data_IF_004947209646
#
_entry.id   IF_004947209646
#
_cell.length_a   1.000
_cell.length_b   1.000
_cell.length_c   1.000
_cell.angle_alpha   90.00
_cell.angle_beta   90.00
_cell.angle_gamma   90.00
#
_symmetry.space_group_name_H-M   'P 1'
#
loop_
_entity.id
_entity.type
_entity.pdbx_description
1 polymer ?
#
# COMPACT_ATOMS: atom_id res chain seq x y z
N UNK A 1 -86.94 23.37 -1.16
CA UNK A 1 -86.39 24.67 -2.14
C UNK A 1 -85.84 25.31 -1.73
N UNK A 2 -84.73 25.23 -1.86
CA UNK A 2 -82.96 25.64 -2.27
C UNK A 2 -81.91 24.67 -2.01
N UNK A 3 -81.20 24.59 -3.04
CA UNK A 3 -79.93 24.23 -3.34
C UNK A 3 -78.51 24.28 -2.66
N UNK A 4 -77.87 23.96 -1.90
CA UNK A 4 -76.82 24.50 -1.64
C UNK A 4 -75.55 23.68 -1.98
N UNK A 5 -75.33 24.23 -2.95
CA UNK A 5 -73.71 23.38 -3.65
C UNK A 5 -72.64 23.66 -2.61
N UNK A 6 -71.91 22.59 -2.24
CA UNK A 6 -70.79 22.09 -1.54
C UNK A 6 -70.00 22.39 -2.30
N UNK A 7 -68.89 23.34 -2.07
CA UNK A 7 -67.63 23.07 -3.04
C UNK A 7 -66.62 22.47 -1.95
N UNK A 8 -65.82 21.56 -2.58
CA UNK A 8 -64.57 21.01 -2.47
C UNK A 8 -63.28 20.97 -2.81
N UNK A 9 -63.03 21.70 -1.79
CA UNK A 9 -61.56 22.52 -1.80
C UNK A 9 -60.09 21.25 -1.75
N UNK A 10 -59.60 21.13 -3.19
CA UNK A 10 -58.68 20.11 -3.19
C UNK A 10 -57.21 20.83 -2.38
N UNK A 11 -56.93 19.87 -1.73
CA UNK A 11 -55.16 21.22 -1.94
C UNK A 11 -54.28 20.04 -2.79
N UNK A 12 -53.44 21.08 -3.32
CA UNK A 12 -52.40 19.90 -4.07
C UNK A 12 -51.35 20.48 -2.89
N UNK A 13 -50.56 19.26 -2.98
CA UNK A 13 -49.59 19.46 -1.98
C UNK A 13 -48.52 19.09 -2.95
N UNK A 14 -48.23 20.34 -2.91
CA UNK A 14 -46.63 20.79 -4.01
C UNK A 14 -45.69 20.26 -3.12
N UNK A 15 -45.17 18.54 -3.26
CA UNK A 15 -44.14 18.00 -3.09
C UNK A 15 -43.20 18.32 -4.20
N UNK A 16 -42.05 19.53 -3.89
CA UNK A 16 -40.82 19.68 -4.49
C UNK A 16 -39.86 18.72 -4.52
N UNK A 17 -39.82 17.70 -5.09
CA UNK A 17 -38.53 16.92 -4.98
C UNK A 17 -37.35 17.78 -5.45
N UNK A 18 -36.44 18.29 -4.45
CA UNK A 18 -35.44 18.69 -5.01
C UNK A 18 -34.43 17.47 -5.57
N UNK A 19 -34.36 17.26 -7.23
CA UNK A 19 -33.65 16.08 -7.72
C UNK A 19 -32.15 17.30 -7.56
N UNK A 20 -31.50 16.80 -6.47
CA UNK A 20 -29.83 16.78 -6.40
C UNK A 20 -29.15 15.87 -8.22
N UNK A 21 -29.36 16.58 -8.63
CA UNK A 21 -28.25 16.43 -9.96
C UNK A 21 -27.02 15.58 -9.20
N UNK A 22 -26.96 14.51 -10.01
CA UNK A 22 -24.96 14.20 -9.12
C UNK A 22 -24.05 14.81 -10.87
N UNK A 23 -23.78 15.22 -10.35
CA UNK A 23 -22.05 16.61 -10.36
C UNK A 23 -21.56 15.86 -11.62
N UNK A 24 -21.78 16.36 -12.66
CA UNK A 24 -20.89 16.24 -13.85
C UNK A 24 -19.09 15.71 -13.58
N UNK A 25 -18.81 15.03 -14.19
CA UNK A 25 -17.61 14.61 -14.23
C UNK A 25 -16.64 15.79 -14.43
N UNK A 26 -17.19 16.65 -15.07
CA UNK A 26 -16.65 18.57 -15.34
C UNK A 26 -16.61 19.55 -14.50
N UNK A 27 -17.73 19.30 -13.18
CA UNK A 27 -17.91 19.75 -12.25
C UNK A 27 -17.14 19.83 -11.35
N UNK A 28 -16.89 18.33 -11.04
CA UNK A 28 -15.88 17.74 -9.82
C UNK A 28 -14.19 18.55 -10.56
N UNK A 29 -13.88 18.55 -12.02
CA UNK A 29 -13.18 19.45 -12.06
C UNK A 29 -12.91 20.55 -11.73
N UNK A 30 -13.32 21.68 -11.50
CA UNK A 30 -13.76 22.95 -10.81
C UNK A 30 -13.53 23.24 -9.98
N UNK A 31 -13.65 21.94 -8.49
CA UNK A 31 -13.03 22.60 -7.40
C UNK A 31 -11.77 22.06 -7.00
N UNK A 32 -11.02 22.87 -6.77
CA UNK A 32 -9.29 22.40 -6.17
C UNK A 32 -9.83 21.58 -5.22
N UNK A 33 -8.94 20.13 -5.72
CA UNK A 33 -8.55 18.89 -4.91
C UNK A 33 -8.10 19.58 -3.58
N UNK A 34 -8.55 19.38 -2.33
CA UNK A 34 -8.32 19.34 -0.61
C UNK A 34 -6.75 18.76 -1.10
N UNK A 35 -5.83 19.55 0.28
CA UNK A 35 -4.38 19.40 -0.02
C UNK A 35 -3.82 18.72 1.46
N UNK A 36 -3.33 17.67 1.21
CA UNK A 36 -2.63 17.42 2.10
C UNK A 36 -1.01 17.61 2.15
N UNK A 37 -0.39 18.42 3.09
CA UNK A 37 0.74 18.72 3.45
C UNK A 37 1.83 17.80 4.26
N UNK A 38 2.83 17.14 3.70
CA UNK A 38 3.79 16.33 4.32
C UNK A 38 4.94 17.10 4.69
N UNK A 39 5.38 16.80 5.66
CA UNK A 39 6.70 17.08 6.43
C UNK A 39 7.66 15.28 6.86
N UNK A 40 8.68 15.97 7.07
CA UNK A 40 9.38 14.74 7.34
C UNK A 40 10.71 15.14 8.22
N UNK A 41 10.48 14.67 9.06
CA UNK A 41 11.43 14.14 10.10
C UNK A 41 12.86 12.90 10.15
N UNK A 42 13.77 13.28 10.42
CA UNK A 42 15.00 12.47 10.53
C UNK A 42 14.74 11.17 11.85
N UNK A 43 15.18 9.98 11.69
CA UNK A 43 15.30 8.83 12.36
C UNK A 43 16.47 8.81 13.11
N UNK A 44 16.51 8.32 14.72
CA UNK A 44 17.81 7.44 15.07
C UNK A 44 17.20 6.14 14.69
N UNK A 45 18.60 5.53 14.86
CA UNK A 45 18.49 4.02 14.95
C UNK A 45 18.16 3.13 13.50
N UNK A 46 17.00 3.48 12.81
CA UNK A 46 16.89 2.74 11.37
C UNK A 46 17.07 4.11 10.78
N UNK A 47 17.29 5.40 11.09
CA UNK A 47 17.92 6.62 9.93
C UNK A 47 18.82 6.28 8.97
N UNK A 48 19.58 7.60 8.23
CA UNK A 48 20.40 7.31 7.67
C UNK A 48 21.83 7.27 8.69
N UNK A 49 22.66 6.02 8.16
CA UNK A 49 23.89 5.42 8.67
C UNK A 49 25.01 5.05 7.27
N UNK A 50 26.12 5.89 7.76
CA UNK A 50 27.30 5.03 6.68
C UNK A 50 27.35 3.70 6.59
N UNK A 51 27.47 3.15 5.41
CA UNK A 51 27.51 2.27 4.72
C UNK A 51 26.62 1.27 5.13
N UNK A 52 25.52 1.80 5.65
CA UNK A 52 24.32 0.98 5.16
C UNK A 52 22.66 1.49 4.73
N UNK A 53 22.22 0.43 3.68
CA UNK A 53 21.32 0.62 3.40
C UNK A 53 20.14 0.06 3.59
N UNK A 54 19.11 0.71 4.31
CA UNK A 54 17.72 0.71 4.60
C UNK A 54 16.70 1.29 3.75
N UNK A 55 15.46 0.47 3.41
CA UNK A 55 14.77 1.04 2.29
C UNK A 55 13.46 -0.19 2.64
N UNK A 56 12.11 0.50 1.41
CA UNK A 56 11.07 0.11 1.44
C UNK A 56 10.58 -0.36 2.89
N UNK A 57 10.06 0.33 3.89
CA UNK A 57 9.76 0.12 5.27
C UNK A 57 8.17 -0.61 4.71
N UNK A 58 7.55 -1.36 5.84
CA UNK A 58 6.52 -2.37 5.66
C UNK A 58 5.20 -0.99 6.39
N UNK A 59 4.38 -0.97 6.35
CA UNK A 59 3.12 -0.16 7.57
C UNK A 59 3.23 -0.84 8.97
N UNK A 60 3.31 0.09 9.74
CA UNK A 60 3.84 0.56 11.12
C UNK A 60 2.12 0.16 11.86
N UNK A 61 2.66 -1.46 12.87
CA UNK A 61 1.71 -1.73 13.85
C UNK A 61 2.06 -1.41 15.42
N UNK A 62 1.08 -1.35 15.67
CA UNK A 62 1.70 -0.96 17.31
C UNK A 62 1.01 -2.83 17.94
N UNK A 63 1.69 -3.16 18.85
CA UNK A 63 1.65 -4.06 19.74
C UNK A 63 2.38 -3.85 21.50
N UNK A 64 1.04 -3.42 22.08
CA UNK A 64 0.95 -2.86 23.51
C UNK A 64 1.61 -1.60 23.28
N UNK A 65 3.19 -1.48 23.90
CA UNK A 65 3.42 0.13 23.91
C UNK A 65 4.23 0.77 23.01
N UNK A 66 5.08 -0.98 21.87
CA UNK A 66 5.64 -0.85 21.09
C UNK A 66 5.25 -0.66 19.61
N UNK A 67 5.24 0.29 18.52
CA UNK A 67 5.68 0.46 17.35
C UNK A 67 6.75 -0.38 16.66
N UNK A 68 5.90 -1.11 15.79
CA UNK A 68 6.65 -2.65 14.65
C UNK A 68 7.09 -1.82 13.80
N UNK A 69 7.95 -1.54 12.89
CA UNK A 69 8.41 -1.61 11.55
C UNK A 69 9.34 -2.40 11.16
N UNK A 70 8.96 -3.46 9.68
CA UNK A 70 9.91 -4.11 9.03
C UNK A 70 10.26 -3.68 7.51
N UNK A 71 11.49 -3.91 7.47
CA UNK A 71 12.25 -3.47 6.02
C UNK A 71 13.20 -3.66 5.24
N UNK A 72 13.48 -3.82 4.29
CA UNK A 72 14.69 -3.94 3.32
C UNK A 72 15.97 -3.83 4.06
N UNK A 73 16.81 -4.13 4.08
CA UNK A 73 18.15 -4.35 4.67
C UNK A 73 19.38 -5.18 3.63
N UNK A 74 20.28 -4.25 3.39
CA UNK A 74 21.22 -5.05 2.67
C UNK A 74 22.95 -4.17 2.46
N UNK A 75 23.27 -4.97 1.37
CA UNK A 75 24.22 -4.48 0.95
C UNK A 75 24.99 -3.52 -0.24
N UNK A 76 25.47 -2.67 -0.41
CA UNK A 76 25.81 -1.89 -1.38
C UNK A 76 25.91 -1.99 -2.73
N UNK A 77 25.95 -3.30 -2.78
CA UNK A 77 25.98 -4.02 -4.30
C UNK A 77 24.92 -3.66 -5.45
N UNK A 78 25.78 -3.58 -6.71
CA UNK A 78 24.39 -3.33 -7.65
C UNK A 78 23.12 -4.44 -7.94
N UNK A 79 22.33 -3.84 -7.07
CA UNK A 79 21.05 -4.75 -7.14
C UNK A 79 20.70 -4.95 -5.69
N UNK A 80 19.52 -5.20 -5.60
CA UNK A 80 18.91 -5.96 -4.30
C UNK A 80 19.20 -7.46 -3.43
N UNK A 81 20.92 -7.20 -2.84
CA UNK A 81 21.07 -8.04 -2.25
C UNK A 81 20.24 -7.98 -0.77
N UNK A 82 19.13 -8.06 -0.51
CA UNK A 82 18.71 -7.69 0.55
C UNK A 82 18.03 -8.79 1.60
N UNK A 83 17.51 -8.58 2.70
CA UNK A 83 16.49 -9.52 3.82
C UNK A 83 15.83 -8.70 4.25
N UNK A 84 15.09 -9.15 5.02
CA UNK A 84 13.63 -8.69 5.81
C UNK A 84 14.83 -7.73 7.34
N UNK A 85 14.61 -7.04 7.92
CA UNK A 85 14.90 -6.82 9.18
C UNK A 85 13.58 -6.18 9.69
N UNK A 86 13.81 -5.72 10.74
CA UNK A 86 12.84 -5.20 11.94
C UNK A 86 13.23 -4.28 12.92
N UNK A 87 12.61 -3.19 13.41
CA UNK A 87 12.70 -2.48 14.63
C UNK A 87 11.37 -2.10 15.21
N UNK A 88 12.17 -1.59 16.67
CA UNK A 88 11.07 -1.30 17.58
C UNK A 88 11.18 0.53 17.52
N UNK A 89 10.10 1.23 18.25
CA UNK A 89 9.79 2.46 18.84
C UNK A 89 8.90 2.32 19.78
N UNK A 90 8.81 3.40 21.19
CA UNK A 90 8.02 3.71 21.77
C UNK A 90 7.24 5.04 21.32
N UNK A 91 7.92 5.67 20.27
CA UNK A 91 7.62 7.00 20.20
C UNK A 91 7.04 7.43 18.49
N UNK A 92 7.85 6.41 18.13
CA UNK A 92 8.02 6.33 16.51
C UNK A 92 9.03 7.51 15.67
N UNK A 93 9.87 7.86 16.52
CA UNK A 93 11.03 8.38 15.99
C UNK A 93 12.07 8.45 16.48
N UNK A 94 12.47 7.23 17.41
CA UNK A 94 13.82 6.73 18.38
C UNK A 94 13.27 5.21 18.08
N UNK A 95 14.38 4.68 17.04
CA UNK A 95 14.23 3.17 16.88
C UNK A 95 14.95 2.38 17.45
N UNK A 96 15.12 1.21 17.71
CA UNK A 96 15.81 0.27 17.95
C UNK A 96 15.64 -0.84 17.20
N UNK A 97 16.82 -1.13 16.60
CA UNK A 97 16.99 -2.31 15.34
C UNK A 97 17.59 -3.95 16.41
N UNK A 98 16.62 -4.54 15.94
CA UNK A 98 16.04 -6.32 16.48
C UNK A 98 16.83 -6.91 16.09
N UNK A 99 16.94 -7.11 14.86
CA UNK A 99 17.70 -7.57 13.97
C UNK A 99 17.09 -8.24 12.52
N UNK A 100 17.45 -9.35 11.89
CA UNK A 100 16.80 -9.87 10.64
C UNK A 100 15.40 -10.71 10.92
N UNK A 101 14.31 -9.90 10.59
CA UNK A 101 13.19 -11.12 10.73
C UNK A 101 13.17 -12.51 10.09
N UNK A 102 13.35 -12.26 8.23
CA UNK A 102 13.64 -13.41 7.51
C UNK A 102 15.01 -12.95 6.58
N UNK A 103 15.41 -14.02 6.30
CA UNK A 103 16.51 -14.23 5.58
C UNK A 103 15.87 -15.10 3.87
N UNK A 104 17.46 -14.45 3.06
CA UNK A 104 17.31 -15.12 1.82
C UNK A 104 16.50 -17.10 2.06
N UNK A 105 15.91 -17.45 0.80
CA UNK A 105 14.83 -18.68 0.93
C UNK A 105 16.16 -19.36 0.26
N UNK A 106 15.89 -21.07 0.05
CA UNK A 106 17.28 -21.98 -0.37
C UNK A 106 17.59 -21.62 -1.49
N UNK A 107 18.59 -21.68 -2.07
CA UNK A 107 19.55 -21.59 -2.95
C UNK A 107 18.92 -21.99 -4.45
N UNK A 108 18.72 -21.36 -5.55
CA UNK A 108 18.38 -21.92 -6.33
C UNK A 108 16.31 -21.80 -6.45
N UNK A 109 16.19 -21.64 -5.13
CA UNK A 109 14.20 -21.38 -5.64
C UNK A 109 14.17 -19.75 -5.99
N UNK A 110 12.95 -19.76 -6.17
CA UNK A 110 12.09 -18.22 -6.22
C UNK A 110 12.44 -17.02 -5.67
N UNK A 111 12.93 -17.61 -4.27
CA UNK A 111 13.51 -16.50 -3.58
C UNK A 111 14.68 -16.56 -2.56
N UNK A 112 15.85 -17.07 -3.65
CA UNK A 112 16.78 -17.09 -2.93
C UNK A 112 18.08 -16.77 -3.40
N UNK A 113 17.81 -15.63 -4.14
CA UNK A 113 18.45 -14.46 -4.50
C UNK A 113 18.70 -13.05 -3.45
N UNK A 114 16.74 -12.92 -3.04
CA UNK A 114 16.80 -11.58 -2.35
C UNK A 114 15.49 -11.80 -1.99
N UNK A 115 15.44 -11.05 -0.51
CA UNK A 115 13.86 -11.24 -0.03
C UNK A 115 13.60 -9.32 0.63
N UNK A 116 12.55 -8.88 -0.11
CA UNK A 116 12.46 -7.45 0.28
C UNK A 116 11.02 -6.98 0.11
N UNK A 117 10.68 -5.52 0.52
CA UNK A 117 9.75 -4.90 0.31
C UNK A 117 8.53 -5.78 1.41
N UNK A 118 8.71 -5.59 2.90
CA UNK A 118 8.05 -6.23 3.55
C UNK A 118 6.43 -5.97 3.67
N UNK A 119 5.86 -5.93 3.80
CA UNK A 119 4.44 -5.87 4.57
C UNK A 119 3.75 -6.51 5.55
N UNK A 120 3.07 -6.10 6.51
CA UNK A 120 2.77 -6.79 8.04
C UNK A 120 0.49 -6.77 7.71
N UNK A 121 0.51 -8.10 8.23
CA UNK A 121 -0.91 -7.97 8.74
C UNK A 121 -1.00 -8.52 9.93
N UNK A 122 -1.93 -8.35 10.77
CA UNK A 122 -2.61 -9.02 12.07
C UNK A 122 -4.03 -9.90 11.67
N UNK A 123 -4.12 -11.00 11.83
CA UNK A 123 -5.61 -11.74 11.45
C UNK A 123 -4.75 -12.99 11.92
N UNK A 124 -5.79 -13.38 12.57
CA UNK A 124 -6.49 -14.93 13.37
C UNK A 124 -5.30 -14.96 14.54
N UNK A 125 -5.39 -14.07 15.37
CA UNK A 125 -4.11 -14.03 16.38
C UNK A 125 -3.36 -14.10 16.24
N UNK A 126 -2.21 -13.73 14.66
CA UNK A 126 -1.04 -14.34 14.16
C UNK A 126 -0.66 -12.82 13.72
N UNK A 127 0.48 -13.03 13.11
CA UNK A 127 1.51 -12.02 11.99
C UNK A 127 2.00 -12.66 11.22
N UNK A 128 1.50 -11.85 9.81
CA UNK A 128 1.74 -12.28 8.45
C UNK A 128 2.12 -10.86 7.88
N UNK A 129 3.84 -11.79 7.60
CA UNK A 129 4.59 -10.94 7.07
C UNK A 129 4.54 -11.42 5.77
N UNK A 130 4.12 -10.39 4.10
CA UNK A 130 4.18 -10.06 3.20
C UNK A 130 5.80 -10.12 2.63
N UNK A 131 6.59 -10.31 1.85
CA UNK A 131 7.48 -9.68 1.19
C UNK A 131 7.99 -10.28 -0.48
N UNK A 132 8.57 -9.72 -0.82
CA UNK A 132 8.75 -9.89 -2.51
C UNK A 132 10.10 -10.88 -2.24
N UNK A 133 9.94 -11.70 -3.01
CA UNK A 133 11.37 -12.78 -3.36
C UNK A 133 11.70 -12.44 -4.90
N UNK A 134 13.07 -12.94 -5.42
CA UNK A 134 13.64 -13.52 -6.21
C UNK A 134 14.49 -14.23 -6.16
N UNK A 135 14.77 -15.17 -7.33
CA UNK A 135 15.35 -16.24 -7.79
C UNK A 135 16.69 -15.40 -8.38
N UNK A 136 16.70 -14.25 -8.93
CA UNK A 136 17.84 -13.79 -10.01
C UNK A 136 18.22 -12.60 -8.90
N UNK A 137 19.68 -12.13 -8.86
CA UNK A 137 20.41 -11.24 -8.54
C UNK A 137 19.99 -9.79 -9.41
N UNK A 138 20.26 -8.90 -8.61
CA UNK A 138 20.10 -7.87 -9.39
C UNK A 138 21.04 -7.02 -10.05
N UNK A 139 20.97 -7.32 -11.13
CA UNK A 139 22.02 -6.70 -11.96
C UNK A 139 22.18 -4.96 -12.53
N UNK A 140 23.11 -4.48 -12.76
CA UNK A 140 23.00 -3.41 -13.51
C UNK A 140 22.36 -3.38 -14.78
N UNK A 141 22.24 -4.54 -15.69
CA UNK A 141 22.12 -4.87 -16.82
C UNK A 141 20.92 -5.85 -16.52
N UNK A 142 20.20 -6.68 -15.75
CA UNK A 142 19.16 -7.32 -15.58
C UNK A 142 18.33 -5.94 -14.39
N UNK A 143 17.49 -5.22 -14.99
CA UNK A 143 16.80 -4.06 -13.88
C UNK A 143 15.15 -4.65 -13.09
N UNK A 144 15.01 -6.17 -13.49
CA UNK A 144 14.17 -6.79 -13.82
C UNK A 144 14.06 -8.11 -13.20
N UNK A 145 14.44 -8.28 -11.92
CA UNK A 145 14.23 -9.41 -11.26
C UNK A 145 12.78 -10.21 -11.29
N UNK A 146 12.71 -11.10 -11.17
CA UNK A 146 11.66 -12.11 -11.79
C UNK A 146 11.37 -12.69 -10.50
N UNK A 147 10.29 -10.98 -10.02
CA UNK A 147 10.08 -10.94 -8.61
C UNK A 147 8.35 -11.14 -8.17
N UNK A 148 8.40 -12.15 -7.33
CA UNK A 148 6.83 -12.70 -6.59
C UNK A 148 7.04 -12.30 -5.49
N UNK A 149 5.03 -12.54 -4.94
CA UNK A 149 4.87 -12.19 -3.12
C UNK A 149 5.05 -13.51 -3.01
N UNK A 150 5.53 -13.58 -1.66
CA UNK A 150 5.14 -14.89 -0.25
C UNK A 150 4.78 -14.03 0.56
N UNK A 151 4.83 -15.08 2.08
CA UNK A 151 4.08 -15.02 3.18
C UNK A 151 4.85 -15.79 4.56
N UNK A 152 5.81 -14.85 4.91
CA UNK A 152 5.54 -15.62 6.06
C UNK A 152 5.11 -15.40 7.70
N UNK A 153 4.47 -16.65 8.27
CA UNK A 153 3.80 -16.17 9.75
C UNK A 153 4.38 -16.76 11.43
N UNK A 154 3.64 -15.83 11.88
CA UNK A 154 4.68 -15.84 13.30
C UNK A 154 3.28 -15.71 14.46
N UNK A 155 3.62 -15.91 15.78
CA UNK A 155 2.91 -15.71 16.56
C UNK A 155 3.15 -14.71 17.51
N UNK A 156 4.06 -14.30 17.03
CA UNK A 156 4.99 -12.78 17.77
C UNK A 156 5.84 -12.50 16.42
N UNK A 157 5.10 -10.99 16.98
CA UNK A 157 5.83 -9.83 15.66
C UNK A 157 7.73 -9.79 16.05
N UNK A 158 8.04 -10.28 17.10
CA UNK A 158 9.51 -10.79 16.82
C UNK A 158 9.70 -11.83 16.29
N UNK A 159 8.75 -13.16 15.79
CA UNK A 159 9.10 -13.76 15.29
C UNK A 159 9.57 -15.02 16.14
N UNK A 160 9.91 -16.32 15.75
CA UNK A 160 10.32 -16.74 14.56
C UNK A 160 9.33 -16.79 13.43
N UNK A 161 9.70 -16.20 12.12
CA UNK A 161 8.75 -16.19 11.27
C UNK A 161 9.19 -17.15 10.93
N UNK A 162 7.89 -17.99 10.03
CA UNK A 162 8.31 -19.35 9.02
C UNK A 162 7.41 -19.08 7.86
N UNK A 163 8.11 -19.39 6.71
CA UNK A 163 7.14 -18.99 5.21
C UNK A 163 5.88 -20.45 5.34
N UNK A 164 5.19 -19.56 4.78
CA UNK A 164 3.73 -20.43 4.25
C UNK A 164 4.16 -21.27 3.08
N UNK A 165 4.12 -22.57 3.10
CA UNK A 165 4.61 -23.09 2.01
C UNK A 165 6.00 -22.98 1.30
N UNK A 166 6.00 -23.46 0.03
CA UNK A 166 7.76 -23.44 -0.70
C UNK A 166 7.11 -22.67 -2.23
N UNK A 167 6.06 -22.28 -2.61
CA UNK A 167 5.76 -21.40 -3.40
C UNK A 167 5.12 -19.93 -3.34
N UNK A 168 5.25 -18.64 -3.99
CA UNK A 168 5.05 -17.16 -4.12
C UNK A 168 3.38 -17.37 -4.11
N UNK A 169 2.62 -17.03 -2.73
CA UNK A 169 1.31 -16.56 -3.10
C UNK A 169 0.80 -15.79 -4.10
N UNK A 170 1.69 -15.11 -5.04
CA UNK A 170 1.08 -14.08 -5.54
C UNK A 170 2.63 -14.09 -7.20
N UNK A 171 2.11 -14.82 -8.39
CA UNK A 171 2.82 -15.20 -9.45
C UNK A 171 2.54 -14.14 -10.85
N UNK A 172 3.78 -13.60 -11.24
CA UNK A 172 3.56 -13.59 -12.99
C UNK A 172 2.26 -13.69 -13.76
N UNK A 173 1.86 -12.93 -15.17
CA UNK A 173 1.22 -13.38 -15.74
C UNK A 173 2.13 -14.09 -16.60
N UNK A 174 1.44 -15.26 -17.40
CA UNK A 174 1.75 -15.92 -18.28
C UNK A 174 1.88 -15.54 -19.33
N UNK A 175 0.40 -14.15 -19.63
CA UNK A 175 0.37 -13.47 -20.79
C UNK A 175 1.37 -12.07 -20.70
N UNK A 176 2.74 -12.00 -21.47
CA UNK A 176 3.10 -10.78 -21.76
C UNK A 176 2.54 -9.56 -21.95
N UNK A 177 1.70 -9.19 -22.44
CA UNK A 177 0.58 -8.36 -22.46
C UNK A 177 0.12 -7.99 -20.94
N UNK A 178 0.39 -8.81 -20.05
CA UNK A 178 -0.31 -8.38 -18.93
C UNK A 178 0.79 -6.97 -17.98
N UNK A 179 -0.30 -6.43 -17.21
CA UNK A 179 0.71 -5.32 -16.80
C UNK A 179 1.48 -6.09 -15.49
N UNK A 180 1.08 -7.09 -15.09
CA UNK A 180 2.27 -7.87 -14.34
C UNK A 180 2.81 -9.28 -14.73
N UNK A 181 2.79 -9.05 -15.63
CA UNK A 181 3.68 -10.41 -16.69
C UNK A 181 5.24 -10.37 -16.37
N UNK A 182 6.24 -9.61 -15.72
CA UNK A 182 6.99 -9.41 -15.32
C UNK A 182 7.83 -9.49 -14.19
N UNK A 183 7.16 -8.64 -13.07
CA UNK A 183 7.57 -8.65 -11.85
C UNK A 183 6.07 -8.11 -10.97
N UNK A 184 5.84 -8.51 -9.82
CA UNK A 184 5.21 -8.55 -8.84
C UNK A 184 5.89 -8.00 -7.78
N UNK A 185 5.61 -6.64 -7.30
CA UNK A 185 6.34 -6.49 -5.75
C UNK A 185 5.46 -6.17 -5.05
N UNK A 186 5.42 -5.15 -3.55
CA UNK A 186 5.43 -4.32 -3.14
C UNK A 186 3.79 -4.73 -2.37
N UNK A 187 3.79 -5.50 -1.61
CA UNK A 187 2.49 -6.15 -1.62
C UNK A 187 1.78 -4.81 -0.15
N UNK A 188 0.75 -4.69 -0.16
CA UNK A 188 0.02 -4.14 1.07
C UNK A 188 -1.47 -4.78 1.32
N UNK A 189 -1.81 -4.97 2.11
CA UNK A 189 -2.88 -5.48 2.39
C UNK A 189 -3.42 -4.62 3.85
N UNK A 190 -4.85 -5.04 2.92
CA UNK A 190 -5.70 -4.73 4.35
C UNK A 190 -7.15 -5.55 4.56
N UNK A 191 -7.91 -5.58 5.45
CA UNK A 191 -9.17 -6.40 5.81
C UNK A 191 -10.05 -5.52 4.90
N UNK A 192 -10.85 -6.50 4.22
CA UNK A 192 -12.50 -5.49 3.80
C UNK A 192 -13.42 -6.58 3.16
N UNK A 193 -14.59 -6.18 3.86
CA UNK A 193 -15.59 -7.23 3.88
C UNK A 193 -15.48 -8.57 4.38
N UNK A 194 -14.79 -8.86 5.23
CA UNK A 194 -14.18 -10.08 6.12
C UNK A 194 -13.17 -10.62 4.51
N UNK A 195 -12.67 -9.98 3.99
CA UNK A 195 -11.28 -10.64 3.09
C UNK A 195 -10.32 -10.37 2.93
N UNK A 196 -9.31 -10.74 2.38
CA UNK A 196 -8.09 -9.69 2.72
C UNK A 196 -7.56 -9.75 1.03
N UNK A 197 -7.52 -8.30 1.45
CA UNK A 197 -6.85 -7.30 -0.06
C UNK A 197 -5.65 -6.92 -0.34
N UNK A 198 -4.79 -7.56 -1.11
CA UNK A 198 -3.54 -7.41 -1.03
C UNK A 198 -3.15 -6.78 -2.98
N UNK A 199 -3.35 -5.39 -2.69
CA UNK A 199 -2.88 -4.79 -3.53
C UNK A 199 -1.36 -4.69 -3.77
N UNK A 200 -1.00 -4.85 -4.74
CA UNK A 200 0.27 -5.06 -5.09
C UNK A 200 0.80 -4.41 -6.56
N UNK A 201 2.49 -3.89 -6.93
CA UNK A 201 2.71 -3.05 -7.81
C UNK A 201 3.23 -4.53 -8.80
N UNK A 202 2.54 -4.07 -10.07
CA UNK A 202 3.22 -4.94 -11.57
C UNK A 202 3.74 -4.47 -12.31
N UNK A 203 4.62 -5.03 -13.15
CA UNK A 203 4.99 -4.14 -14.76
C UNK A 203 5.24 -5.60 -15.91
N UNK A 204 4.77 -4.74 -16.23
CA UNK A 204 4.85 -5.49 -18.02
C UNK A 204 6.03 -5.98 -18.44
N UNK A 205 6.35 -7.15 -19.04
CA UNK A 205 7.34 -7.06 -20.01
C UNK A 205 7.75 -6.33 -21.16
N UNK A 206 9.27 -5.50 -21.03
CA UNK A 206 9.62 -4.93 -21.84
C UNK A 206 9.41 -3.44 -21.24
N UNK A 207 8.65 -3.28 -19.95
CA UNK A 207 8.36 -1.87 -19.48
C UNK A 207 9.56 -1.89 -18.62
N UNK A 208 10.09 -0.20 -18.52
CA UNK A 208 11.04 0.16 -17.33
C UNK A 208 9.55 0.20 -16.28
N UNK A 209 10.60 0.96 -14.78
CA UNK A 209 10.11 1.45 -14.11
C UNK A 209 8.68 2.36 -13.63
N UNK A 210 8.74 3.30 -14.78
CA UNK A 210 8.08 4.27 -14.79
C UNK A 210 5.91 3.37 -15.58
N UNK A 211 6.51 2.47 -15.87
CA UNK A 211 5.51 1.23 -16.41
C UNK A 211 4.82 0.45 -15.50
N UNK A 212 5.29 1.07 -13.93
CA UNK A 212 4.65 0.48 -12.88
C UNK A 212 3.04 0.84 -12.73
N UNK A 213 2.10 -0.30 -12.49
CA UNK A 213 0.66 -0.21 -12.52
C UNK A 213 0.41 -0.82 -11.19
N UNK A 214 -0.39 -0.46 -10.33
CA UNK A 214 -1.38 -1.08 -9.23
C UNK A 214 -2.43 -2.35 -9.69
N UNK A 215 -1.89 -3.29 -9.32
CA UNK A 215 -3.34 -4.31 -9.34
C UNK A 215 -3.80 -4.76 -7.58
N UNK A 216 -4.88 -5.76 -7.47
CA UNK A 216 -4.73 -6.30 -6.36
C UNK A 216 -5.64 -7.57 -6.60
N UNK A 217 -5.85 -8.32 -5.90
CA UNK A 217 -5.85 -9.77 -5.61
C UNK A 217 -6.58 -10.19 -4.24
N UNK A 218 -7.29 -10.57 -4.35
CA UNK A 218 -8.14 -11.31 -2.93
C UNK A 218 -8.78 -12.56 -2.60
N UNK A 219 -8.50 -12.88 -1.21
CA UNK A 219 -8.45 -14.06 -0.44
C UNK A 219 -9.38 -13.97 0.83
N UNK A 220 -10.07 -15.52 0.52
CA UNK A 220 -10.85 -15.89 2.07
C UNK A 220 -9.91 -15.86 3.10
N UNK A 221 -8.58 -16.23 3.20
CA UNK A 221 -8.11 -16.63 4.26
C UNK A 221 -6.47 -15.88 4.23
N UNK A 222 -5.93 -15.43 5.18
CA UNK A 222 -4.89 -14.48 5.48
C UNK A 222 -3.84 -15.58 4.44
N UNK A 223 -3.55 -16.42 4.52
CA UNK A 223 -2.55 -17.42 3.81
C UNK A 223 -3.38 -17.47 2.17
N UNK A 224 -4.39 -17.06 1.99
CA UNK A 224 -4.74 -17.18 0.56
C UNK A 224 -5.63 -18.68 0.47
N UNK A 225 -5.38 -19.01 -1.03
CA UNK A 225 -4.92 -18.17 -2.32
C UNK A 225 -5.29 -17.13 -2.58
N UNK A 226 -4.72 -16.28 -3.41
CA UNK A 226 -4.94 -14.89 -3.25
C UNK A 226 -5.58 -14.94 -4.88
N UNK A 227 -6.55 -14.80 -5.48
CA UNK A 227 -7.29 -14.32 -6.98
C UNK A 227 -7.00 -13.15 -7.01
N UNK A 228 -6.43 -12.91 -7.98
CA UNK A 228 -6.20 -11.63 -8.60
C UNK A 228 -7.42 -11.14 -9.69
N UNK A 229 -7.57 -9.83 -9.48
CA UNK A 229 -8.77 -9.49 -9.85
C UNK A 229 -8.92 -9.25 -12.07
N UNK A 230 -10.12 -9.32 -11.97
CA UNK A 230 -9.98 -10.00 -13.60
C UNK A 230 -9.55 -8.58 -14.17
N UNK A 231 -10.25 -7.28 -13.89
CA UNK A 231 -9.82 -6.16 -14.14
C UNK A 231 -8.71 -5.17 -13.92
N UNK A 232 -7.95 -6.24 -13.36
CA UNK A 232 -6.60 -5.11 -13.07
C UNK A 232 -6.06 -4.59 -14.25
N UNK A 233 -5.36 -3.65 -14.45
CA UNK A 233 -4.66 -2.99 -12.84
C UNK A 233 -5.89 -2.02 -12.46
N UNK A 234 -5.63 -1.91 -11.14
CA UNK A 234 -7.45 -0.87 -10.51
C UNK A 234 -6.47 0.15 -10.35
N UNK A 235 -5.26 1.15 -10.65
CA UNK A 235 -4.21 2.31 -10.79
C UNK A 235 -3.77 2.13 -12.01
N UNK A 236 -3.19 3.06 -12.87
CA UNK A 236 -2.54 3.16 -14.10
C UNK A 236 -1.13 3.83 -13.28
N UNK A 237 -0.82 3.52 -12.63
CA UNK A 237 0.66 4.24 -12.14
C UNK A 237 0.93 3.74 -10.36
N UNK A 238 1.79 4.49 -10.17
CA UNK A 238 2.54 4.31 -8.79
C UNK A 238 3.93 3.33 -8.64
N UNK A 239 4.13 3.53 -8.11
CA UNK A 239 5.86 3.12 -8.08
C UNK A 239 5.95 2.30 -6.66
N UNK A 240 5.55 2.64 -5.54
CA UNK A 240 5.31 2.15 -3.48
C UNK A 240 3.68 2.11 -3.81
N UNK A 241 3.41 1.01 -3.31
CA UNK A 241 2.12 1.30 -2.86
C UNK A 241 1.43 1.83 -1.40
N UNK A 242 0.79 2.26 -1.47
CA UNK A 242 0.38 2.66 0.58
C UNK A 242 -1.09 2.90 0.28
N UNK A 243 -1.92 1.76 0.88
CA UNK A 243 -3.30 1.26 0.53
C UNK A 243 -4.21 1.81 1.96
N UNK A 244 -5.04 2.14 2.35
CA UNK A 244 -5.92 2.03 3.62
C UNK A 244 -7.10 2.04 3.99
N UNK A 245 -7.92 1.83 4.42
CA UNK A 245 -9.09 1.88 4.91
C UNK A 245 -10.02 3.53 5.26
N UNK A 246 -10.42 3.39 4.33
CA UNK A 246 -10.86 5.57 4.52
C UNK A 246 -12.59 5.41 4.02
N UNK A 247 -12.62 6.37 4.94
CA UNK A 247 -14.40 5.81 4.78
C UNK A 247 -15.02 4.80 4.80
N UNK A 248 -16.15 4.65 3.91
CA UNK A 248 -16.55 3.05 3.31
C UNK A 248 -15.81 2.74 2.56
N UNK A 249 -14.40 3.54 1.92
CA UNK A 249 -14.20 3.00 0.89
C UNK A 249 -12.63 2.35 1.19
N UNK A 250 -11.69 2.80 0.42
CA UNK A 250 -10.41 2.45 0.81
C UNK A 250 -9.60 3.89 -0.63
N UNK A 251 -8.60 4.19 0.59
CA UNK A 251 -7.73 5.55 -0.11
C UNK A 251 -6.35 4.78 -0.68
N UNK A 252 -6.12 4.71 -1.14
CA UNK A 252 -4.17 5.19 -2.03
C UNK A 252 -3.35 6.42 -2.35
N UNK A 253 -2.44 6.22 -1.53
CA UNK A 253 -1.48 7.89 -1.48
C UNK A 253 -0.19 7.08 -3.01
N UNK A 254 -0.50 7.74 -3.42
CA UNK A 254 0.62 7.67 -5.41
C UNK A 254 1.82 8.73 -5.56
N UNK A 255 2.85 8.21 -5.23
CA UNK A 255 4.06 9.23 -5.05
C UNK A 255 4.16 9.76 -6.38
N UNK A 256 5.51 9.59 -7.02
CA UNK A 256 5.87 10.36 -8.33
C UNK A 256 5.67 9.71 -9.35
N UNK A 257 5.77 8.62 -9.66
CA UNK A 257 5.42 7.59 -10.92
C UNK A 257 4.15 7.03 -11.44
N UNK A 258 4.02 7.56 -12.59
CA UNK A 258 2.79 7.40 -13.26
C UNK A 258 2.35 8.18 -14.16
N UNK A 259 0.77 8.79 -14.46
CA UNK A 259 0.20 10.18 -15.49
C UNK A 259 0.29 11.34 -14.44
N UNK A 260 0.91 12.59 -14.46
CA UNK A 260 0.67 13.24 -14.07
C UNK A 260 -0.55 13.46 -13.17
N UNK A 261 -1.57 13.31 -14.11
CA UNK A 261 -2.91 13.47 -13.15
C UNK A 261 -3.09 12.99 -11.90
N UNK A 262 -2.72 11.66 -11.48
CA UNK A 262 -2.66 10.99 -10.21
C UNK A 262 -1.23 10.99 -9.69
N UNK A 263 -0.16 11.20 -10.40
CA UNK A 263 1.23 11.81 -9.16
C UNK A 263 1.10 12.71 -8.30
N UNK A 264 1.69 12.70 -6.97
CA UNK A 264 1.31 13.13 -5.66
C UNK A 264 -0.02 13.55 -5.44
N UNK A 265 -0.39 12.46 -5.22
CA UNK A 265 -2.28 12.61 -4.70
C UNK A 265 -2.62 11.33 -4.07
N UNK A 266 -4.00 11.40 -3.10
CA UNK A 266 -4.40 10.34 -2.95
C UNK A 266 -6.17 10.22 -3.68
N UNK A 267 -5.73 9.10 -3.99
CA UNK A 267 -6.67 8.44 -4.44
C UNK A 267 -8.06 7.35 -3.78
N UNK A 268 -9.41 7.59 -3.94
CA UNK A 268 -10.49 6.96 -3.67
C UNK A 268 -11.16 5.83 -4.09
N UNK A 269 -11.37 4.71 -3.73
CA UNK A 269 -12.44 4.12 -4.39
C UNK A 269 -13.62 3.21 -3.03
N UNK A 270 -14.70 3.80 -3.48
CA UNK A 270 -15.93 3.41 -2.48
C UNK A 270 -15.67 1.59 -2.59
N UNK A 271 -15.82 0.90 -3.81
CA UNK A 271 -15.61 -0.41 -4.03
C UNK A 271 -13.93 -0.58 -3.79
N UNK A 272 -13.11 -0.34 -3.48
CA UNK A 272 -12.08 -0.72 -3.18
C UNK A 272 -11.04 -0.83 -4.93
N UNK A 273 -11.78 -0.69 -5.77
CA UNK A 273 -11.09 -1.11 -7.58
C UNK A 273 -11.24 0.31 -8.13
N UNK A 274 -12.18 1.06 -8.45
CA UNK A 274 -12.11 2.02 -9.21
C UNK A 274 -12.17 3.60 -8.17
N UNK A 275 -10.82 3.86 -8.55
CA UNK A 275 -10.38 4.89 -7.99
C UNK A 275 -10.40 6.05 -8.30
N UNK A 276 -10.53 7.14 -8.06
CA UNK A 276 -10.41 8.76 -8.37
C UNK A 276 -9.61 9.65 -7.55
N UNK A 277 -9.28 10.18 -8.29
CA UNK A 277 -8.49 11.18 -7.17
C UNK A 277 -9.53 11.85 -6.61
N UNK A 278 -8.78 12.65 -5.10
CA UNK A 278 -9.40 13.20 -4.18
C UNK A 278 -8.74 14.39 -3.24
N UNK A 279 -7.13 14.12 -3.26
CA UNK A 279 -6.21 14.87 -2.83
C UNK A 279 -5.25 15.19 -3.48
N UNK A 280 -4.57 16.31 -3.20
CA UNK A 280 -3.28 16.87 -3.60
C UNK A 280 -2.72 16.58 -2.51
N UNK A 281 -1.26 16.26 -2.95
CA UNK A 281 0.09 15.84 -1.75
C UNK A 281 1.12 16.82 -2.30
N UNK A 282 1.27 17.55 -1.12
CA UNK A 282 2.18 18.59 -1.66
C UNK A 282 3.52 17.99 -1.86
N UNK A 283 4.21 17.11 -1.08
CA UNK A 283 5.44 16.37 -1.23
C UNK A 283 5.05 14.54 -0.88
N UNK A 284 4.67 13.80 -1.72
CA UNK A 284 4.56 12.44 -1.54
C UNK A 284 5.24 11.77 -0.91
N UNK A 285 5.10 10.96 0.17
CA UNK A 285 6.19 9.63 0.58
C UNK A 285 6.34 8.58 -0.84
N UNK A 286 7.78 8.41 -0.55
CA UNK A 286 8.80 7.59 -1.57
C UNK A 286 8.28 6.22 -0.97
N UNK A 287 7.43 6.27 -1.14
CA UNK A 287 7.38 4.13 -0.69
C UNK A 287 6.18 4.12 0.33
N UNK A 288 5.34 2.66 0.93
CA UNK A 288 4.48 2.62 1.71
C UNK A 288 5.27 2.62 2.89
N UNK A 289 4.49 2.39 4.17
CA UNK A 289 4.79 2.42 5.38
C UNK A 289 4.06 3.55 6.50
N UNK A 290 2.55 3.36 6.21
CA UNK A 290 1.95 4.22 7.34
C UNK A 290 1.74 3.43 8.57
N UNK A 291 1.32 4.16 9.65
CA UNK A 291 0.60 3.89 10.83
C UNK A 291 -1.01 3.89 10.61
N UNK A 292 -1.63 2.63 10.31
CA UNK A 292 -2.61 2.30 10.24
C UNK A 292 -3.42 1.09 11.75
N UNK A 293 -3.21 1.89 12.45
CA UNK A 293 -4.05 0.87 13.80
C UNK A 293 -5.30 0.35 13.21
N UNK A 294 -6.32 0.88 12.14
CA UNK A 294 -7.70 -0.20 11.89
C UNK A 294 -7.84 -0.85 10.94
N UNK A 295 -6.38 -0.91 10.02
CA UNK A 295 -5.98 -1.60 8.70
C UNK A 295 -6.08 -3.28 8.81
N UNK A 296 -5.97 -3.96 9.95
CA UNK A 296 -6.30 -4.82 10.48
C UNK A 296 -7.46 -5.16 10.64
N UNK A 297 -8.35 -4.75 10.55
CA UNK A 297 -9.84 -5.01 11.07
C UNK A 297 -10.36 -4.77 10.23
N UNK A 298 -12.26 -5.59 9.35
CA UNK A 298 -13.20 -5.47 8.55
C UNK A 298 -13.75 -3.53 9.28
N UNK A 299 -13.02 -2.98 9.69
CA UNK A 299 -13.85 -1.67 10.00
C UNK A 299 -14.03 -0.79 9.10
N UNK A 300 -15.00 -0.59 8.63
CA UNK A 300 -15.89 0.67 8.08
C UNK A 300 -15.73 1.93 8.31
N UNK A 301 -14.60 2.28 9.83
CA UNK A 301 -14.57 3.61 9.99
C UNK A 301 -12.92 3.70 9.85
N UNK A 302 -12.97 3.77 8.13
CA UNK A 302 -11.80 4.22 7.84
C UNK A 302 -11.21 5.48 8.58
N UNK A 303 -9.32 5.85 8.65
CA UNK A 303 -8.97 6.72 9.20
C UNK A 303 -8.09 7.61 8.48
N UNK A 304 -7.86 8.94 8.29
CA UNK A 304 -6.80 9.84 7.82
C UNK A 304 -5.42 8.67 8.51
N UNK A 305 -4.25 8.29 7.29
CA UNK A 305 -3.23 8.49 7.93
C UNK A 305 -2.50 9.65 8.34
N UNK A 306 -1.81 9.50 9.84
CA UNK A 306 -1.34 10.99 10.18
C UNK A 306 0.19 10.73 10.03
N UNK A 307 0.88 10.15 10.08
CA UNK A 307 2.31 9.79 9.85
C UNK A 307 2.44 8.09 9.91
N UNK A 308 4.00 8.14 8.92
CA UNK A 308 4.51 6.35 8.67
C UNK A 308 5.91 7.12 8.71
N UNK A 309 6.73 6.29 7.98
CA UNK A 309 8.05 6.24 7.09
C UNK A 309 7.92 5.83 5.81
N UNK A 310 9.20 6.36 5.36
CA UNK A 310 9.20 6.10 4.34
C UNK A 310 10.83 5.78 3.93
N UNK A 311 11.25 5.28 2.79
CA UNK A 311 12.46 5.71 2.02
C UNK A 311 12.92 6.84 1.47
N UNK A 312 14.19 7.09 1.81
CA UNK A 312 14.58 8.64 1.31
C UNK A 312 15.88 8.23 0.56
N UNK A 313 16.40 9.04 -0.18
CA UNK A 313 18.10 9.37 -0.98
C UNK A 313 18.68 10.29 -0.79
N UNK A 314 19.95 10.38 -0.61
CA UNK A 314 20.78 10.99 -0.54
C UNK A 314 21.36 10.88 -1.59
N UNK A 315 21.63 12.22 -2.32
CA UNK A 315 22.75 12.48 -3.81
C UNK A 315 24.07 11.69 -3.51
N UNK A 316 24.46 10.50 -3.74
CA UNK A 316 25.51 9.88 -4.05
C UNK A 316 25.53 9.07 -2.98
N UNK A 317 24.39 8.66 -1.70
CA UNK A 317 24.21 8.06 -0.62
C UNK A 317 23.77 7.18 -0.83
N UNK A 318 23.56 5.95 -0.06
CA UNK A 318 22.27 4.45 0.20
C UNK A 318 21.00 5.48 0.60
N UNK A 319 20.23 4.66 0.31
CA UNK A 319 18.68 4.90 0.79
C UNK A 319 19.06 4.81 2.43
N UNK A 320 17.85 5.48 3.00
CA UNK A 320 17.66 5.54 4.70
C UNK A 320 16.33 5.68 4.94
N UNK A 321 15.98 5.50 6.27
CA UNK A 321 14.36 5.35 6.13
C UNK A 321 14.09 6.73 6.87
N UNK A 322 13.21 7.79 6.72
CA UNK A 322 12.65 8.94 7.66
C UNK A 322 11.09 9.16 7.85
N UNK A 323 10.69 9.20 8.77
CA UNK A 323 9.48 9.83 8.93
C UNK A 323 8.81 10.61 8.47
N UNK A 324 7.78 10.76 8.32
CA UNK A 324 6.68 11.33 6.87
C UNK A 324 5.68 11.77 8.23
N UNK A 325 5.38 13.01 8.48
CA UNK A 325 3.79 13.02 9.38
C UNK A 325 2.80 14.04 8.55
N UNK A 326 1.61 13.93 8.28
CA UNK A 326 0.89 14.53 7.03
C UNK A 326 -0.93 15.66 8.02
N UNK A 327 -0.50 16.68 7.18
CA UNK A 327 -1.54 17.64 7.83
C UNK A 327 -2.45 17.52 6.58
N UNK A 328 -4.02 17.30 7.37
CA UNK A 328 -4.98 17.04 6.11
C UNK A 328 -5.38 18.44 6.21
N UNK A 329 -5.97 19.09 5.18
CA UNK A 329 -6.80 20.30 5.57
C UNK A 329 -7.96 20.23 6.13
N UNK A 330 -8.83 21.25 6.45
CA UNK A 330 -9.87 20.78 6.45
C UNK A 330 -10.81 21.11 5.52
#
# INVERSE_FOLDING_TARGET
>A
MKFIKSISAAAIVLLLLCQVSPLSADEVKREGYAKVKISYTELSGIGREEGVMRRDPSDIIKVDDLYYVWYSKGEIAPGYDATVWYATSEDGLKWTEKGMALGKGKAGTWEGASVFTPNILVADERYWLFYTGTSNEYSKKSFNPDSKVGIAVSDSPDGPWKRVGTEPILKNSDNPEDFDSHLIDDACIIVRDGKYWCYYKGRQQGKGPRGTKMGVAIADKPEGPYVKYEKNPVIRGNHEVLVWPYGEGVAAMIGTTGPKSITRSILYAEDGLNFVKTHNVSKGPHGGGGYRPEAFTDSKLGRHIDWGVELQYVKGGLPYIQRWDAEWSK
#
